data_IF_717773907219
#
_entry.id   IF_717773907219
#
_cell.length_a   1.000
_cell.length_b   1.000
_cell.length_c   1.000
_cell.angle_alpha   90.00
_cell.angle_beta   90.00
_cell.angle_gamma   90.00
#
_symmetry.space_group_name_H-M   'P 1'
#
loop_
_entity.id
_entity.type
_entity.pdbx_description
1 polymer ?
#
# COMPACT_ATOMS: atom_id res chain seq x y z
N UNK A 1 1.41 -11.28 -16.37
CA UNK A 1 0.79 -10.77 -15.20
C UNK A 1 0.29 -12.03 -14.34
N UNK A 2 0.42 -12.34 -12.88
CA UNK A 2 0.01 -13.21 -12.32
C UNK A 2 -1.54 -13.14 -12.28
N UNK A 3 -2.12 -14.48 -12.50
CA UNK A 3 -3.64 -14.65 -12.04
C UNK A 3 -4.25 -13.92 -11.11
N UNK A 4 -3.81 -13.99 -9.94
CA UNK A 4 -4.21 -13.44 -8.69
C UNK A 4 -4.46 -11.46 -9.08
N UNK A 5 -3.55 -11.01 -10.01
CA UNK A 5 -3.19 -9.80 -9.79
C UNK A 5 -4.13 -9.15 -11.11
N UNK A 6 -4.35 -10.08 -11.88
CA UNK A 6 -5.80 -9.80 -13.32
C UNK A 6 -6.54 -9.67 -12.58
N UNK A 7 -7.47 -10.62 -11.34
CA UNK A 7 -8.44 -10.52 -10.63
C UNK A 7 -8.43 -8.99 -9.70
N UNK A 8 -7.37 -8.99 -8.85
CA UNK A 8 -7.22 -7.98 -7.71
C UNK A 8 -7.26 -6.35 -8.50
N UNK A 9 -6.02 -5.93 -9.59
CA UNK A 9 -5.98 -4.73 -9.81
C UNK A 9 -7.66 -4.15 -10.24
N UNK A 10 -8.35 -4.77 -11.34
CA UNK A 10 -9.46 -4.10 -11.83
C UNK A 10 -10.36 -3.48 -10.09
N UNK A 11 -10.56 -4.21 -9.08
CA UNK A 11 -11.36 -4.72 -8.29
C UNK A 11 -10.58 -3.62 -7.34
N UNK A 12 -9.44 -3.32 -6.94
CA UNK A 12 -8.75 -2.31 -6.50
C UNK A 12 -8.97 -1.11 -7.35
N UNK A 13 -8.53 -0.82 -8.49
CA UNK A 13 -9.11 0.18 -8.88
C UNK A 13 -10.43 1.14 -8.64
N UNK A 14 -11.35 0.02 -8.71
CA UNK A 14 -12.74 0.57 -8.50
C UNK A 14 -12.87 0.99 -7.43
N UNK A 15 -12.49 0.35 -6.72
CA UNK A 15 -13.03 0.17 -4.97
C UNK A 15 -11.99 1.61 -4.62
N UNK A 16 -10.61 1.84 -4.61
CA UNK A 16 -10.32 2.90 -4.46
C UNK A 16 -10.57 4.24 -5.18
N UNK A 17 -11.18 4.31 -6.00
CA UNK A 17 -11.84 5.24 -6.72
C UNK A 17 -12.86 5.82 -5.85
N UNK A 18 -13.67 4.66 -5.33
CA UNK A 18 -14.79 5.02 -4.44
C UNK A 18 -14.41 5.74 -2.77
N UNK A 19 -12.97 4.94 -2.68
CA UNK A 19 -12.72 5.66 -1.63
C UNK A 19 -11.89 6.88 -1.72
N UNK A 20 -11.73 7.41 -2.65
CA UNK A 20 -11.29 8.93 -3.26
C UNK A 20 -12.77 9.77 -3.28
N UNK A 21 -13.59 9.02 -3.91
CA UNK A 21 -14.71 9.98 -3.89
C UNK A 21 -15.31 10.11 -2.38
N UNK A 22 -14.92 8.80 -1.53
CA UNK A 22 -15.87 9.23 -0.23
C UNK A 22 -15.29 10.51 0.69
N UNK A 23 -13.75 10.64 0.16
CA UNK A 23 -13.26 11.95 0.79
C UNK A 23 -13.41 13.43 0.16
N UNK A 24 -13.55 13.15 -0.63
CA UNK A 24 -14.53 14.16 -1.56
C UNK A 24 -16.08 14.72 -1.17
N UNK A 25 -16.58 13.28 -1.14
CA UNK A 25 -18.27 13.90 0.32
C UNK A 25 -17.46 14.10 1.37
N UNK A 26 -16.76 13.53 2.22
CA UNK A 26 -16.49 13.85 3.57
C UNK A 26 -16.56 15.44 3.70
N UNK A 27 -15.39 15.92 2.85
CA UNK A 27 -14.94 17.43 2.40
C UNK A 27 -16.39 18.14 2.65
N UNK A 28 -16.92 18.25 0.97
CA UNK A 28 -17.98 18.76 0.53
C UNK A 28 -19.56 19.02 1.53
N UNK A 29 -19.14 17.71 2.73
CA UNK A 29 -20.51 17.92 3.99
C UNK A 29 -19.95 18.68 4.93
N UNK A 30 -18.77 19.17 5.04
CA UNK A 30 -17.82 19.71 6.20
C UNK A 30 -18.05 18.81 6.96
N UNK A 31 -17.58 17.44 7.20
CA UNK A 31 -17.52 16.81 8.35
C UNK A 31 -16.51 17.43 9.29
N UNK A 32 -16.81 17.32 10.98
CA UNK A 32 -15.54 17.35 11.44
C UNK A 32 -14.56 15.92 11.65
N UNK A 33 -13.92 15.92 12.75
CA UNK A 33 -12.28 15.54 12.47
C UNK A 33 -13.30 13.58 12.91
N UNK A 34 -14.08 13.79 13.75
CA UNK A 34 -14.74 12.28 14.03
C UNK A 34 -15.93 12.18 13.64
N UNK A 35 -16.45 12.91 12.95
CA UNK A 35 -17.64 12.08 12.10
C UNK A 35 -17.02 11.91 10.68
N UNK A 36 -15.63 12.42 10.26
CA UNK A 36 -14.99 12.33 8.81
C UNK A 36 -14.28 10.77 9.32
N UNK A 37 -13.58 10.66 10.38
CA UNK A 37 -12.90 9.55 10.48
C UNK A 37 -14.07 8.23 10.49
N UNK A 38 -14.87 8.47 11.33
CA UNK A 38 -16.32 7.54 11.25
C UNK A 38 -17.06 7.43 9.88
N UNK A 39 -17.26 8.07 9.49
CA UNK A 39 -17.62 7.78 7.86
C UNK A 39 -17.16 7.52 7.03
N UNK A 40 -15.04 7.79 6.34
CA UNK A 40 -14.50 7.20 6.03
C UNK A 40 -13.94 5.62 6.42
N UNK A 41 -13.86 5.74 7.78
CA UNK A 41 -14.08 4.04 8.20
C UNK A 41 -15.11 2.97 8.00
N UNK A 42 -16.31 3.82 7.85
CA UNK A 42 -17.62 2.48 6.99
C UNK A 42 -17.17 2.86 5.82
N UNK A 43 -16.92 3.57 4.97
CA UNK A 43 -16.60 2.99 3.36
C UNK A 43 -15.77 2.42 3.01
N UNK A 44 -14.66 2.33 4.21
CA UNK A 44 -13.55 1.39 3.91
C UNK A 44 -13.86 -0.33 4.58
N UNK A 45 -14.97 -0.31 5.43
CA UNK A 45 -15.50 -1.80 5.89
C UNK A 45 -16.17 -2.54 4.87
N UNK A 46 -16.80 -1.17 4.20
CA UNK A 46 -17.81 -1.49 2.76
C UNK A 46 -17.03 -2.22 1.86
N UNK A 47 -15.77 -1.31 1.47
CA UNK A 47 -14.92 -2.29 0.49
C UNK A 47 -13.96 -3.58 0.78
N UNK A 48 -13.72 -3.43 2.48
CA UNK A 48 -13.01 -4.74 2.59
C UNK A 48 -13.89 -5.71 2.35
N UNK A 49 -15.46 -5.55 2.69
CA UNK A 49 -16.59 -6.58 2.82
C UNK A 49 -16.46 -6.88 1.11
N UNK A 50 -16.36 -5.64 0.19
CA UNK A 50 -16.46 -6.21 -1.42
C UNK A 50 -15.66 -7.03 -1.53
N UNK A 51 -14.61 -6.64 -1.40
CA UNK A 51 -12.62 -7.33 -1.66
C UNK A 51 -13.14 -8.72 -1.07
N UNK A 52 -13.45 -9.20 -0.14
CA UNK A 52 -13.78 -10.10 0.81
C UNK A 52 -14.78 -11.28 -0.35
N UNK A 53 -15.97 -10.69 -0.02
CA UNK A 53 -16.53 -11.28 -1.57
C UNK A 53 -16.28 -12.00 -2.35
N UNK A 54 -15.69 -10.89 -3.40
CA UNK A 54 -14.89 -11.51 -4.36
C UNK A 54 -13.72 -12.35 -4.39
N UNK A 55 -13.19 -12.27 -3.39
CA UNK A 55 -11.58 -13.05 -3.67
C UNK A 55 -12.18 -14.57 -2.65
N UNK A 56 -13.81 -14.47 -1.74
CA UNK A 56 -13.90 -16.05 -1.53
C UNK A 56 -14.69 -16.45 -2.54
N UNK A 57 -15.34 -15.97 -3.77
CA UNK A 57 -15.87 -16.33 -4.69
C UNK A 57 -14.83 -17.52 -5.54
N UNK A 58 -13.78 -16.42 -5.96
CA UNK A 58 -12.39 -16.97 -6.24
C UNK A 58 -11.59 -18.25 -5.59
N UNK A 59 -11.96 -18.12 -4.17
CA UNK A 59 -10.42 -18.72 -3.86
C UNK A 59 -11.28 -19.01 -2.36
N UNK A 60 -12.28 -20.54 -2.38
CA UNK A 60 -12.92 -20.73 -1.30
C UNK A 60 -12.63 -20.77 0.29
N UNK A 61 -11.71 -21.16 0.24
CA UNK A 61 -10.97 -22.09 1.12
C UNK A 61 -9.81 -20.94 1.65
N UNK A 62 -9.17 -19.90 1.31
CA UNK A 62 -8.50 -18.98 1.53
C UNK A 62 -9.14 -17.91 2.48
N UNK A 63 -8.43 -17.74 3.81
CA UNK A 63 -9.01 -16.27 5.07
C UNK A 63 -8.92 -14.99 4.06
N UNK A 64 -9.47 -14.08 4.17
CA UNK A 64 -9.46 -12.71 4.00
C UNK A 64 -8.71 -12.01 5.14
N UNK A 65 -8.21 -11.49 5.77
CA UNK A 65 -8.03 -11.04 6.65
C UNK A 65 -7.65 -8.63 6.41
N UNK A 66 -8.22 -8.45 7.17
CA UNK A 66 -8.03 -6.60 7.39
C UNK A 66 -7.45 -6.13 8.37
N UNK A 67 -6.45 -6.99 9.13
CA UNK A 67 -4.99 -6.67 9.20
C UNK A 67 -4.53 -8.28 9.71
N UNK A 68 -3.45 -8.32 10.52
CA UNK A 68 -1.95 -9.14 10.35
C UNK A 68 -2.70 -10.02 11.36
N UNK A 69 -3.18 -11.20 11.04
CA UNK A 69 -3.34 -12.33 12.14
C UNK A 69 -2.41 -13.45 11.96
N UNK A 70 -1.39 -13.08 12.73
CA UNK A 70 -0.35 -14.25 12.39
C UNK A 70 -0.37 -15.69 12.15
N UNK A 71 -1.41 -15.86 13.66
CA UNK A 71 -2.10 -17.47 13.50
C UNK A 71 -2.40 -17.85 12.40
N UNK A 72 -3.67 -17.15 12.20
CA UNK A 72 -4.39 -17.59 10.63
C UNK A 72 -3.30 -17.65 9.60
N UNK A 73 -2.51 -16.80 9.50
CA UNK A 73 -1.23 -16.92 8.29
C UNK A 73 -0.63 -17.99 8.15
N UNK A 74 -0.09 -18.31 9.27
CA UNK A 74 0.57 -19.51 9.43
C UNK A 74 0.13 -21.07 9.38
N UNK A 75 -0.77 -20.97 9.63
CA UNK A 75 -2.25 -21.96 9.42
C UNK A 75 -2.86 -22.73 8.36
N UNK A 76 -2.87 -21.63 7.39
CA UNK A 76 -3.92 -21.36 6.18
C UNK A 76 -2.62 -21.64 5.00
N UNK A 77 -3.20 -22.28 4.27
CA UNK A 77 -2.28 -23.25 3.23
C UNK A 77 -2.31 -21.65 1.90
N UNK A 78 -3.15 -20.64 1.71
CA UNK A 78 -3.65 -19.77 1.29
C UNK A 78 -4.22 -18.09 2.39
N UNK A 79 -3.36 -17.38 2.32
CA UNK A 79 -4.16 -15.99 3.13
C UNK A 79 -3.81 -14.90 2.34
N UNK A 80 -5.28 -14.10 2.47
CA UNK A 80 -5.13 -12.63 1.85
C UNK A 80 -4.81 -11.46 2.94
N UNK A 81 -4.02 -10.60 2.49
CA UNK A 81 -4.35 -9.53 3.59
C UNK A 81 -5.41 -8.24 2.67
N UNK A 82 -5.49 -7.82 3.10
CA UNK A 82 -6.59 -6.33 2.17
C UNK A 82 -5.31 -5.33 3.32
N UNK A 83 -4.62 -4.17 3.09
CA UNK A 83 -4.46 -2.73 3.74
C UNK A 83 -4.32 -1.49 3.12
N UNK A 84 -4.22 -0.82 3.69
CA UNK A 84 -4.45 1.25 3.56
C UNK A 84 -3.13 1.38 3.77
N UNK A 85 -2.38 1.53 2.85
CA UNK A 85 -0.83 2.75 3.11
C UNK A 85 -1.35 4.20 2.97
N UNK A 86 -0.92 5.18 3.85
CA UNK A 86 -1.41 6.23 4.20
C UNK A 86 -2.83 6.49 4.86
N UNK A 87 -2.95 5.29 6.09
CA UNK A 87 -4.49 5.36 6.85
C UNK A 87 -4.41 6.41 7.71
N UNK A 88 -3.81 7.50 8.27
CA UNK A 88 -3.40 8.83 8.45
C UNK A 88 -4.43 9.94 7.78
N UNK A 89 -3.66 9.42 6.40
CA UNK A 89 -3.92 10.38 5.23
C UNK A 89 -5.52 10.55 4.80
N UNK A 90 -5.47 9.02 4.66
CA UNK A 90 -6.78 8.74 4.17
C UNK A 90 -7.78 9.28 5.08
N UNK A 91 -8.06 9.25 6.77
CA UNK A 91 -8.74 9.84 7.81
C UNK A 91 -8.93 11.24 7.69
N UNK A 92 -7.64 11.89 7.42
CA UNK A 92 -7.56 13.29 7.48
C UNK A 92 -8.06 13.69 6.14
N UNK A 93 -8.44 12.84 4.95
CA UNK A 93 -9.03 13.52 3.77
C UNK A 93 -7.72 14.16 2.80
N UNK A 94 -6.62 13.56 3.26
CA UNK A 94 -5.50 13.90 2.68
C UNK A 94 -5.45 12.38 1.44
N UNK A 95 -5.44 12.90 -0.07
CA UNK A 95 -5.57 11.96 -0.99
C UNK A 95 -4.25 10.82 -1.22
N UNK A 96 -3.42 10.81 -0.73
CA UNK A 96 -1.92 10.09 -0.91
C UNK A 96 -1.92 8.90 0.13
N UNK A 97 -2.96 8.23 -0.26
CA UNK A 97 -2.85 6.76 -0.12
C UNK A 97 -2.91 6.06 -0.56
N UNK A 98 -2.83 4.37 -0.92
CA UNK A 98 -2.98 3.65 -1.24
C UNK A 98 -3.53 2.15 -0.96
N UNK A 99 -4.76 1.91 -1.69
CA UNK A 99 -5.04 0.36 -1.08
C UNK A 99 -4.79 -0.62 -1.74
N UNK A 100 -4.52 -1.91 -1.32
CA UNK A 100 -4.29 -2.89 -1.41
C UNK A 100 -4.45 -4.44 -1.00
N UNK A 101 -3.67 -5.79 -1.96
CA UNK A 101 -4.27 -6.93 -1.49
C UNK A 101 -2.81 -7.41 -1.39
N UNK A 102 -2.58 -8.24 -0.20
CA UNK A 102 -0.73 -9.16 -0.42
C UNK A 102 -1.85 -10.29 -0.41
N UNK A 103 -1.47 -11.29 -0.74
CA UNK A 103 -1.15 -12.86 -0.82
C UNK A 103 -0.42 -13.47 -0.16
N UNK A 104 -0.19 -14.02 0.33
CA UNK A 104 0.46 -15.42 1.24
C UNK A 104 0.10 -16.73 0.93
N UNK A 105 1.10 -17.50 0.90
CA UNK A 105 1.28 -19.24 1.06
C UNK A 105 1.88 -19.62 1.71
N UNK A 106 1.46 -20.42 2.80
CA UNK A 106 2.41 -21.24 3.91
C UNK A 106 2.96 -20.04 4.90
N UNK A 107 2.21 -18.81 4.76
CA UNK A 107 2.78 -17.66 5.63
C UNK A 107 3.81 -16.86 4.86
N UNK A 108 3.63 -16.71 3.95
CA UNK A 108 5.08 -16.30 2.66
C UNK A 108 4.61 -15.64 1.78
N UNK A 109 4.66 -14.10 1.82
CA UNK A 109 4.14 -13.23 0.79
C UNK A 109 4.41 -13.90 -0.44
N UNK A 110 3.51 -13.71 -1.79
CA UNK A 110 3.66 -14.17 -2.75
C UNK A 110 3.26 -13.14 -4.04
N UNK A 111 2.89 -12.62 -3.75
CA UNK A 111 1.98 -11.52 -4.80
C UNK A 111 1.12 -10.57 -3.65
N UNK A 112 1.16 -9.18 -4.45
CA UNK A 112 0.51 -8.01 -3.93
C UNK A 112 0.10 -7.42 -5.23
N UNK A 113 -1.33 -6.87 -5.47
CA UNK A 113 -1.38 -5.53 -5.72
C UNK A 113 -2.04 -4.61 -5.26
N UNK A 114 -1.73 -2.91 -6.05
CA UNK A 114 -2.48 -2.21 -4.82
C UNK A 114 -2.53 -0.98 -6.28
N UNK A 115 -3.59 -0.04 -5.47
CA UNK A 115 -3.58 1.33 -6.36
C UNK A 115 -3.66 2.45 -5.30
N UNK A 116 -2.97 3.40 -5.93
CA UNK A 116 -3.18 4.75 -5.30
C UNK A 116 -4.13 5.72 -6.11
N UNK A 117 -4.92 6.15 -5.86
CA UNK A 117 -6.31 6.50 -6.32
C UNK A 117 -5.90 7.95 -7.03
N UNK A 118 -5.69 8.51 -6.26
CA UNK A 118 -5.22 10.33 -6.30
C UNK A 118 -4.15 10.06 -7.99
N UNK A 119 -3.25 9.16 -8.22
CA UNK A 119 -2.39 9.60 -9.18
C UNK A 119 -3.03 8.31 -10.48
N UNK A 120 -3.83 7.59 -10.22
CA UNK A 120 -4.52 6.49 -10.72
C UNK A 120 -3.25 5.48 -10.99
N UNK A 121 -2.62 5.05 -10.17
CA UNK A 121 -1.32 4.30 -10.36
C UNK A 121 -1.81 3.23 -9.69
N UNK A 122 -1.75 2.41 -10.59
CA UNK A 122 -1.97 0.55 -10.55
C UNK A 122 -0.34 0.28 -10.23
N UNK A 123 -0.39 -0.72 -9.24
CA UNK A 123 0.93 -1.28 -8.43
C UNK A 123 0.54 -3.08 -8.12
N UNK A 124 1.38 -3.66 -8.97
CA UNK A 124 1.67 -4.98 -8.56
C UNK A 124 2.99 -5.48 -8.75
N UNK A 125 3.07 -6.66 -7.85
CA UNK A 125 4.09 -7.81 -7.75
C UNK A 125 4.03 -9.20 -7.54
N UNK A 126 4.70 -9.82 -8.15
CA UNK A 126 5.24 -11.52 -7.54
C UNK A 126 6.68 -11.85 -7.26
N UNK A 127 6.84 -12.84 -6.23
CA UNK A 127 7.84 -13.08 -5.52
C UNK A 127 8.82 -13.53 -7.27
N UNK A 128 8.51 -14.21 -8.20
CA UNK A 128 9.33 -14.72 -9.40
C UNK A 128 9.55 -13.11 -10.61
N UNK A 129 8.48 -12.36 -10.41
CA UNK A 129 8.76 -11.69 -11.66
C UNK A 129 8.95 -10.16 -11.58
N UNK A 130 9.18 -10.05 -10.33
CA UNK A 130 9.33 -8.31 -9.67
C UNK A 130 7.79 -7.58 -9.14
N UNK A 131 8.23 -6.18 -9.32
CA UNK A 131 6.92 -5.26 -8.75
C UNK A 131 6.61 -4.74 -10.48
N UNK A 132 5.62 -4.10 -10.69
CA UNK A 132 4.98 -3.90 -11.77
C UNK A 132 4.24 -2.20 -11.34
N UNK A 133 4.85 -1.11 -12.35
CA UNK A 133 3.66 0.41 -12.06
C UNK A 133 2.95 0.49 -13.35
N UNK A 134 1.77 0.41 -13.57
CA UNK A 134 1.04 0.98 -14.81
C UNK A 134 1.50 0.06 -15.81
N UNK A 135 1.64 -1.15 -15.26
CA UNK A 135 2.05 -2.23 -16.51
C UNK A 135 3.33 -2.26 -16.95
N UNK A 136 4.75 -1.52 -16.33
CA UNK A 136 5.45 -1.09 -16.55
C UNK A 136 7.00 -1.94 -15.37
N UNK A 137 7.76 -3.23 -15.91
CA UNK A 137 8.09 -3.35 -14.68
C UNK A 137 9.49 -2.67 -13.89
N UNK A 138 8.81 -2.71 -13.07
CA UNK A 138 10.31 -1.75 -12.09
C UNK A 138 11.79 -2.18 -12.22
N UNK A 139 12.71 -1.76 -12.94
CA UNK A 139 13.92 -2.18 -12.00
C UNK A 139 14.72 -1.01 -11.37
N UNK A 140 15.57 -1.72 -10.51
CA UNK A 140 16.22 -0.74 -9.52
C UNK A 140 17.70 -0.21 -10.83
N UNK A 141 17.08 1.64 -11.12
CA UNK A 141 17.71 2.30 -11.35
C UNK A 141 18.89 2.90 -10.31
N UNK A 142 20.57 2.39 -10.70
CA UNK A 142 21.10 3.98 -10.28
C UNK A 142 20.98 5.15 -10.58
N UNK A 143 20.40 6.12 -9.78
CA UNK A 143 20.08 7.22 -9.87
C UNK A 143 21.45 7.80 -10.49
N UNK A 144 21.29 8.35 -11.84
CA UNK A 144 22.18 9.82 -11.87
C UNK A 144 21.53 11.01 -11.38
N UNK A 145 20.39 10.84 -10.47
CA UNK A 145 19.89 12.52 -10.44
C UNK A 145 20.84 12.83 -9.68
N UNK A 146 20.94 14.22 -9.96
CA UNK A 146 22.21 14.97 -9.01
C UNK A 146 21.80 15.54 -7.82
N UNK A 147 20.86 15.78 -7.52
CA UNK A 147 19.54 15.63 -6.12
C UNK A 147 19.59 14.60 -5.44
N UNK A 148 20.13 14.43 -4.18
CA UNK A 148 20.04 13.57 -3.33
C UNK A 148 18.68 13.60 -2.53
N UNK A 149 17.82 12.49 -2.60
CA UNK A 149 16.36 12.40 -2.55
C UNK A 149 16.14 11.07 -1.23
N UNK A 150 15.98 11.63 -0.17
CA UNK A 150 15.24 10.43 0.78
C UNK A 150 14.14 10.45 1.43
N UNK A 151 13.47 9.08 1.62
CA UNK A 151 12.20 8.72 2.08
C UNK A 151 12.35 8.32 3.58
N UNK A 152 11.19 8.87 4.87
CA UNK A 152 11.70 8.34 6.14
C UNK A 152 9.90 7.63 5.86
N UNK A 153 9.92 5.94 6.58
CA UNK A 153 9.10 5.22 6.52
C UNK A 153 8.52 5.14 8.11
N UNK A 154 6.99 5.52 8.65
CA UNK A 154 7.05 5.18 9.77
C UNK A 154 6.67 6.61 10.62
N UNK A 155 5.86 6.41 11.87
CA UNK A 155 6.13 8.11 12.55
C UNK A 155 7.38 8.26 12.95
N UNK A 156 8.78 7.97 13.26
CA UNK A 156 9.34 8.13 13.56
C UNK A 156 10.09 9.42 12.98
N UNK A 157 10.79 10.46 13.86
CA UNK A 157 11.54 11.36 13.63
C UNK A 157 12.97 11.78 13.32
N UNK A 158 13.95 11.63 12.28
CA UNK A 158 14.79 11.30 12.00
C UNK A 158 15.41 12.86 12.63
N UNK A 159 16.33 12.91 13.05
CA UNK A 159 16.92 14.59 13.13
C UNK A 159 18.18 14.35 13.15
N UNK A 160 19.04 13.51 12.97
CA UNK A 160 20.27 12.35 12.67
C UNK A 160 21.29 12.83 11.64
N UNK A 161 22.69 13.18 12.04
CA UNK A 161 23.65 13.93 10.78
C UNK A 161 23.35 12.61 9.29
N UNK A 162 22.81 11.59 9.46
CA UNK A 162 22.43 11.01 8.17
C UNK A 162 21.30 11.41 7.12
N UNK A 163 20.30 12.63 7.82
CA UNK A 163 19.22 13.13 7.08
C UNK A 163 20.35 14.04 5.97
N UNK A 164 21.08 14.97 6.49
CA UNK A 164 21.75 16.05 6.53
C UNK A 164 22.41 16.13 5.25
N UNK A 165 22.79 14.82 4.80
CA UNK A 165 23.65 14.19 3.32
C UNK A 165 23.01 14.24 2.34
N UNK A 166 21.35 14.58 2.28
CA UNK A 166 20.48 14.57 1.02
C UNK A 166 19.80 16.08 0.99
N UNK A 167 19.46 16.64 -0.02
CA UNK A 167 18.72 17.79 -0.30
C UNK A 167 17.61 17.44 0.13
N UNK A 168 16.86 16.71 -0.45
CA UNK A 168 15.30 16.96 0.11
C UNK A 168 14.75 15.87 0.70
N UNK A 169 13.87 15.62 2.01
CA UNK A 169 13.83 14.65 2.55
C UNK A 169 11.94 14.49 2.57
N UNK A 170 11.56 13.15 2.41
CA UNK A 170 10.00 13.23 2.12
C UNK A 170 9.61 12.12 3.23
N UNK A 171 8.67 12.43 3.86
CA UNK A 171 7.92 11.70 4.69
C UNK A 171 6.14 11.49 4.64
N UNK A 172 5.82 10.77 3.83
CA UNK A 172 3.98 11.47 3.10
C UNK A 172 3.04 10.55 3.86
N UNK A 173 3.60 9.56 4.69
CA UNK A 173 2.74 8.73 5.47
C UNK A 173 2.07 7.54 4.55
N UNK A 174 2.40 7.65 3.34
CA UNK A 174 1.93 6.75 2.00
C UNK A 174 3.35 5.98 1.94
N UNK A 175 3.52 5.14 3.11
CA UNK A 175 4.92 4.04 2.80
C UNK A 175 4.85 3.31 1.62
N UNK A 176 3.60 2.78 1.15
CA UNK A 176 3.78 2.01 -0.27
C UNK A 176 4.50 3.25 -1.13
N UNK A 177 3.80 4.20 -1.74
CA UNK A 177 4.23 5.47 -2.00
C UNK A 177 5.78 6.06 -2.29
N UNK A 178 6.35 6.14 -0.95
CA UNK A 178 7.53 6.16 -0.60
C UNK A 178 8.50 5.76 -1.06
N UNK A 179 8.14 4.16 -0.69
CA UNK A 179 8.83 3.03 -0.92
C UNK A 179 8.97 2.69 -2.56
N UNK A 180 8.11 3.20 -3.49
CA UNK A 180 8.29 2.94 -5.42
C UNK A 180 9.19 4.06 -5.20
N UNK A 181 9.29 5.23 -4.57
CA UNK A 181 10.59 6.29 -5.07
C UNK A 181 11.82 5.26 -5.01
N UNK A 182 12.04 4.61 -4.03
CA UNK A 182 13.13 3.65 -3.63
C UNK A 182 13.82 3.06 -4.90
N UNK A 183 12.63 2.09 -5.01
CA UNK A 183 12.96 1.33 -6.08
C UNK A 183 12.68 1.77 -7.51
N UNK A 184 12.28 2.72 -7.42
CA UNK A 184 12.28 3.09 -9.12
C UNK A 184 13.57 4.49 -9.53
N UNK A 185 14.33 4.42 -8.12
CA UNK A 185 15.81 4.92 -8.04
C UNK A 185 15.71 6.42 -7.98
N UNK A 186 14.05 6.95 -7.82
CA UNK A 186 14.20 8.83 -7.27
C UNK A 186 14.47 9.12 -6.51
N UNK A 187 14.34 7.98 -5.30
CA UNK A 187 14.77 8.23 -4.12
C UNK A 187 16.16 7.49 -3.28
N UNK A 188 17.07 7.81 -3.35
CA UNK A 188 18.61 6.79 -2.99
C UNK A 188 18.19 6.20 -1.69
N UNK A 189 17.71 6.73 -0.87
CA UNK A 189 17.75 5.89 0.55
C UNK A 189 16.37 5.73 1.41
N UNK A 190 16.09 5.15 2.08
CA UNK A 190 15.01 4.83 3.06
C UNK A 190 15.30 4.87 4.40
N UNK A 191 14.70 5.55 5.19
CA UNK A 191 15.54 5.37 6.45
C UNK A 191 13.55 4.81 7.79
N UNK A 192 14.18 4.07 8.53
CA UNK A 192 12.65 3.44 9.27
C UNK A 192 11.71 2.48 8.88
N UNK A 193 10.73 2.04 9.56
CA UNK A 193 9.96 0.76 9.45
C UNK A 193 8.99 1.15 9.22
N UNK A 194 7.83 0.92 8.41
CA UNK A 194 5.78 1.05 8.63
C UNK A 194 5.46 0.38 9.94
N UNK A 195 5.28 0.99 11.12
CA UNK A 195 4.75 0.22 12.03
C UNK A 195 3.44 -0.88 11.68
N UNK A 196 2.77 -0.96 10.81
CA UNK A 196 1.97 -1.71 10.56
C UNK A 196 2.96 -3.25 9.68
N UNK A 197 2.52 -4.16 10.54
CA UNK A 197 3.12 -5.90 9.97
C UNK A 197 3.00 -5.97 9.23
N UNK A 198 1.80 -5.41 8.57
CA UNK A 198 1.40 -6.29 6.38
C UNK A 198 2.60 -5.11 5.59
N UNK A 199 2.50 -3.84 6.01
CA UNK A 199 3.00 -2.81 5.14
C UNK A 199 4.38 -3.45 5.35
N UNK A 200 5.19 -3.87 6.38
CA UNK A 200 6.56 -3.95 6.35
C UNK A 200 6.85 -5.03 5.92
N UNK A 201 6.00 -6.46 6.27
CA UNK A 201 6.27 -7.43 5.40
C UNK A 201 6.30 -7.41 3.76
N UNK A 202 5.65 -6.32 2.98
CA UNK A 202 5.51 -6.13 1.84
C UNK A 202 6.76 -5.73 1.16
N UNK A 203 7.14 -4.62 2.23
CA UNK A 203 8.32 -3.85 1.73
C UNK A 203 9.79 -4.52 1.76
N UNK A 204 9.42 -5.63 2.41
CA UNK A 204 10.86 -6.18 2.67
C UNK A 204 11.09 -7.23 2.04
N UNK A 205 9.59 -7.72 1.42
CA UNK A 205 9.43 -9.24 0.29
C UNK A 205 9.33 -8.48 -1.18
N UNK A 206 9.14 -7.28 -1.40
CA UNK A 206 9.04 -6.61 -2.93
C UNK A 206 9.89 -5.35 -3.01
N UNK A 207 9.74 -4.92 -2.06
CA UNK A 207 10.26 -3.47 -2.06
C UNK A 207 11.65 -3.44 -1.86
N UNK A 208 12.05 -3.89 -1.15
CA UNK A 208 13.96 -4.05 -0.52
C UNK A 208 14.68 -4.12 -1.79
N UNK A 209 15.36 -3.37 -2.54
CA UNK A 209 16.18 -4.00 -3.48
C UNK A 209 17.22 -4.50 -3.35
#
# INVERSE_FOLDING_TARGET
MHPSNSLLVPILQKHGDHLLRAQIEAHARELGPEDRKKFLGKQFDAVTDTIEEKLGMSYKDAPVLTSWDANTIKTSLKSWVIFLSGEANFTLGVDDFSLGVMQLELGRPVSFSATTPATQTEIHGHRNEGVFVNGYRIRKTLSKVESKLCVILGPERYTGEDIQSFDFVRQSGNELGDMLLVLGGRAQKHFGEPDDTTLKTLITNFLTP
#
